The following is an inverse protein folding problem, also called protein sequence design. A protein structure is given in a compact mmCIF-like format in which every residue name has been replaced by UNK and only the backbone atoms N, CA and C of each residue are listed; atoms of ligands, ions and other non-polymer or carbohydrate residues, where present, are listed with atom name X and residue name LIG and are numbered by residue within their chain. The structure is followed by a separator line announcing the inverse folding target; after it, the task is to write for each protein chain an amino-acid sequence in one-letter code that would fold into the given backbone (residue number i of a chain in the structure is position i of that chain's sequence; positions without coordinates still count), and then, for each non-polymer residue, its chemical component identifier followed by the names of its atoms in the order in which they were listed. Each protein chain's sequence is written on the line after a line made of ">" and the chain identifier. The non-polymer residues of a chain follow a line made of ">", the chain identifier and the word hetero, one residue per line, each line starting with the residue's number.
data_IF_218523585855
#
_entry.id   IF_218523585855
#
_cell.length_a   1.000
_cell.length_b   1.000
_cell.length_c   1.000
_cell.angle_alpha   90.00
_cell.angle_beta   90.00
_cell.angle_gamma   90.00
#
_symmetry.space_group_name_H-M   'P 1'
#
loop_
_entity.id
_entity.type
_entity.pdbx_description
1 polymer ?
#
# COMPACT_ATOMS: atom_id res chain seq x y z
N UNK A 1 17.38 -21.58 1.37
CA UNK A 1 16.24 -21.62 2.05
C UNK A 1 15.95 -20.80 3.22
N UNK A 2 14.76 -19.85 2.92
CA UNK A 2 14.13 -19.27 4.15
C UNK A 2 14.26 -19.69 5.71
N UNK A 3 14.25 -19.21 6.36
CA UNK A 3 14.19 -19.73 7.53
C UNK A 3 12.97 -19.06 8.35
N UNK A 4 12.17 -17.55 7.82
CA UNK A 4 11.00 -17.63 8.41
C UNK A 4 9.86 -18.13 7.93
N UNK A 5 8.66 -18.38 8.92
CA UNK A 5 7.49 -19.39 8.41
C UNK A 5 7.06 -17.74 7.05
N UNK A 6 6.96 -16.95 6.81
CA UNK A 6 6.52 -15.80 6.02
C UNK A 6 7.33 -16.04 4.60
N UNK A 7 8.32 -17.09 4.76
CA UNK A 7 9.37 -16.91 3.25
C UNK A 7 8.92 -16.11 2.36
N UNK A 8 8.78 -16.16 0.86
CA UNK A 8 8.65 -14.57 0.21
C UNK A 8 7.44 -14.04 0.47
N UNK A 9 6.28 -14.33 1.26
CA UNK A 9 5.46 -13.56 1.25
C UNK A 9 5.39 -12.28 2.55
N UNK A 10 6.27 -12.39 3.50
CA UNK A 10 5.97 -11.54 4.19
C UNK A 10 7.45 -11.43 4.77
N UNK A 11 8.69 -12.53 4.90
CA UNK A 11 10.34 -12.35 5.48
C UNK A 11 11.32 -11.57 5.09
N UNK A 12 10.79 -10.54 3.83
CA UNK A 12 11.69 -9.37 3.77
C UNK A 12 11.54 -8.49 5.56
N UNK A 13 13.09 -7.63 5.30
CA UNK A 13 13.42 -6.76 6.32
C UNK A 13 14.16 -5.62 5.79
N UNK A 14 13.08 -4.53 6.09
CA UNK A 14 13.46 -3.29 5.65
C UNK A 14 13.22 -1.95 6.50
N UNK A 15 13.79 -1.33 6.39
CA UNK A 15 13.14 0.46 7.12
C UNK A 15 12.53 0.81 6.32
N UNK A 16 11.49 1.65 6.74
CA UNK A 16 10.38 2.45 6.21
C UNK A 16 10.96 4.01 5.05
N UNK A 17 12.24 4.04 5.06
CA UNK A 17 13.16 4.75 3.71
C UNK A 17 13.64 3.65 2.52
N UNK A 18 13.46 2.96 3.05
CA UNK A 18 13.91 1.90 1.72
C UNK A 18 12.81 1.43 0.93
N UNK A 19 11.44 0.91 1.61
CA UNK A 19 10.41 0.38 1.41
C UNK A 19 9.82 1.65 0.77
N UNK A 20 9.57 2.83 0.66
CA UNK A 20 9.39 4.14 0.21
C UNK A 20 9.97 4.04 -1.13
N UNK A 21 11.45 4.09 -0.76
CA UNK A 21 12.11 4.17 -2.18
C UNK A 21 11.58 3.43 -2.78
N UNK A 22 11.41 1.97 -3.04
CA UNK A 22 11.00 0.89 -3.45
C UNK A 22 10.07 1.00 -4.14
N UNK A 23 9.14 1.76 -3.06
CA UNK A 23 7.63 1.28 -3.65
C UNK A 23 7.13 2.79 -4.71
N UNK A 24 8.07 3.24 -4.51
CA UNK A 24 8.24 4.66 -5.31
C UNK A 24 9.00 4.74 -6.67
N UNK A 25 9.59 3.81 -6.56
CA UNK A 25 10.09 3.03 -8.15
C UNK A 25 9.23 2.24 -8.72
N UNK A 26 8.20 1.16 -7.75
CA UNK A 26 7.07 0.63 -8.29
C UNK A 26 6.34 0.75 -9.02
N UNK A 27 6.10 1.82 -8.41
CA UNK A 27 4.47 2.50 -8.76
C UNK A 27 4.90 3.65 -10.18
N UNK A 28 6.10 4.21 -10.05
CA UNK A 28 6.71 5.34 -11.12
C UNK A 28 6.61 4.42 -12.37
N UNK A 29 7.03 2.81 -12.29
CA UNK A 29 7.29 2.42 -13.83
C UNK A 29 8.79 2.18 -13.94
N UNK A 30 9.72 2.29 -12.99
CA UNK A 30 11.20 2.12 -12.97
C UNK A 30 11.95 1.00 -12.71
N UNK A 31 11.03 -0.29 -12.55
CA UNK A 31 11.40 -1.62 -12.27
C UNK A 31 11.54 -2.51 -13.21
N UNK A 32 10.66 -2.68 -14.24
CA UNK A 32 9.94 -3.29 -14.88
C UNK A 32 9.94 -2.58 -16.57
N UNK A 33 10.18 -3.74 -17.81
CA UNK A 33 9.74 -2.98 -18.69
C UNK A 33 8.23 -2.55 -18.72
N UNK A 34 7.76 -1.66 -19.81
CA UNK A 34 6.60 -0.81 -20.05
C UNK A 34 5.39 -2.02 -19.94
N UNK A 35 5.81 -3.28 -20.70
CA UNK A 35 4.14 -4.21 -20.49
C UNK A 35 4.12 -5.03 -19.49
N UNK A 36 4.97 -5.53 -18.65
CA UNK A 36 5.37 -5.90 -17.23
C UNK A 36 4.86 -4.98 -15.92
N UNK A 37 4.64 -3.68 -16.43
CA UNK A 37 4.61 -2.58 -15.30
C UNK A 37 2.73 -2.60 -15.46
N UNK A 38 2.35 -2.78 -16.66
CA UNK A 38 1.00 -2.83 -17.19
C UNK A 38 0.28 -3.58 -16.61
N UNK A 39 0.95 -5.24 -16.57
CA UNK A 39 0.54 -6.61 -16.15
C UNK A 39 0.49 -6.38 -14.59
N UNK A 40 1.40 -5.64 -14.10
CA UNK A 40 1.36 -5.65 -12.43
C UNK A 40 0.43 -4.86 -11.92
N UNK A 41 -0.02 -3.53 -12.52
CA UNK A 41 -1.10 -2.36 -11.93
C UNK A 41 -2.38 -2.90 -12.61
N UNK A 42 -2.20 -3.70 -13.49
CA UNK A 42 -3.75 -4.59 -13.24
C UNK A 42 -4.41 -4.86 -12.66
N UNK A 43 -5.65 -4.37 -12.41
CA UNK A 43 -6.84 -4.37 -11.14
C UNK A 43 -7.65 -5.49 -11.26
N UNK A 44 -8.06 -6.40 -10.82
CA UNK A 44 -9.28 -7.26 -10.45
C UNK A 44 -10.30 -7.14 -9.03
N UNK A 45 -11.45 -6.70 -9.26
CA UNK A 45 -12.01 -6.45 -7.94
C UNK A 45 -12.06 -7.71 -7.02
N UNK A 46 -11.98 -7.32 -5.48
CA UNK A 46 -11.48 -8.68 -4.94
C UNK A 46 -13.43 -9.09 -4.22
N UNK A 47 -14.17 -8.15 -4.80
CA UNK A 47 -15.25 -8.69 -4.48
C UNK A 47 -15.89 -9.85 -5.58
N UNK A 48 -15.72 -9.17 -6.67
CA UNK A 48 -16.19 -10.33 -8.20
C UNK A 48 -15.33 -11.32 -8.73
N UNK A 49 -13.75 -10.74 -8.24
CA UNK A 49 -12.97 -11.48 -9.09
C UNK A 49 -12.41 -11.01 -10.57
N UNK A 50 -13.54 -10.34 -11.15
CA UNK A 50 -13.11 -9.65 -12.73
C UNK A 50 -12.47 -8.60 -12.52
N UNK A 51 -11.43 -8.48 -14.23
CA UNK A 51 -11.16 -7.46 -14.11
C UNK A 51 -12.13 -6.10 -14.38
N UNK A 52 -11.42 -4.94 -13.71
CA UNK A 52 -11.76 -3.76 -13.33
C UNK A 52 -10.84 -2.58 -13.82
N UNK A 53 -11.28 -1.46 -14.20
CA UNK A 53 -10.05 -0.19 -15.18
C UNK A 53 -9.51 0.31 -13.43
N UNK A 54 -10.24 0.52 -12.71
CA UNK A 54 -9.94 1.26 -11.49
C UNK A 54 -11.28 0.71 -10.24
N UNK A 55 -10.75 1.21 -8.87
CA UNK A 55 -11.72 0.79 -8.16
C UNK A 55 -12.68 2.16 -7.90
N UNK A 56 -14.43 2.09 -7.86
CA UNK A 56 -15.02 3.09 -7.15
C UNK A 56 -16.13 2.92 -5.93
N UNK A 57 -16.92 4.29 -5.72
CA UNK A 57 -17.62 3.55 -4.58
C UNK A 57 -18.37 2.60 -4.23
N UNK A 58 -18.73 2.02 -5.52
CA UNK A 58 -19.67 0.82 -5.54
C UNK A 58 -18.91 -0.85 -5.45
N UNK A 59 -16.91 -0.27 -6.01
CA UNK A 59 -16.20 -1.43 -6.05
C UNK A 59 -15.25 -1.22 -5.12
N UNK A 60 -14.96 -0.40 -4.24
CA UNK A 60 -14.12 0.04 -3.56
C UNK A 60 -12.84 -0.74 -3.14
N UNK A 61 -12.37 -1.83 -3.87
CA UNK A 61 -11.45 -2.73 -2.86
C UNK A 61 -10.83 -3.55 -4.30
N UNK A 62 -9.64 -3.36 -4.84
CA UNK A 62 -9.17 -4.00 -5.92
C UNK A 62 -7.74 -4.83 -5.62
N UNK A 63 -7.05 -5.81 -5.86
CA UNK A 63 -6.08 -6.19 -6.11
C UNK A 63 -5.17 -6.70 -7.54
N UNK A 64 -4.15 -6.20 -7.61
CA UNK A 64 -2.88 -6.80 -8.20
C UNK A 64 -2.54 -7.59 -8.15
N UNK A 65 -0.77 -7.81 -9.12
CA UNK A 65 -0.02 -8.42 -8.46
C UNK A 65 0.95 -8.20 -7.80
N UNK A 66 0.25 -8.24 -6.19
CA UNK A 66 0.71 -8.11 -4.72
C UNK A 66 0.18 -6.80 -4.49
N UNK A 67 -0.24 -6.36 -4.97
CA UNK A 67 -0.44 -4.54 -4.69
C UNK A 67 -2.07 -4.58 -4.42
N UNK A 68 -2.51 -3.68 -3.14
CA UNK A 68 -3.93 -3.36 -3.20
C UNK A 68 -3.87 -1.79 -3.30
N UNK A 69 -5.33 -2.07 -4.19
CA UNK A 69 -5.88 -0.18 -4.16
C UNK A 69 -7.31 -0.11 -3.62
N UNK A 70 -7.68 1.02 -3.17
CA UNK A 70 -8.75 0.71 -2.56
C UNK A 70 -9.11 2.29 -2.25
N UNK A 71 -10.67 2.52 -2.31
CA UNK A 71 -10.93 3.93 -1.40
C UNK A 71 -10.69 4.07 -0.04
N UNK A 72 -10.03 4.70 0.13
CA UNK A 72 -9.34 5.25 1.31
C UNK A 72 -10.17 6.28 2.16
N UNK A 73 -11.27 6.07 3.07
CA UNK A 73 -11.86 7.45 3.63
C UNK A 73 -12.39 8.29 2.82
N UNK A 74 -11.86 9.28 3.31
CA UNK A 74 -12.18 10.89 2.84
C UNK A 74 -10.53 11.46 1.34
N UNK A 75 -9.63 10.36 2.07
CA UNK A 75 -8.93 10.56 0.73
C UNK A 75 -8.92 9.72 -0.91
N UNK A 76 -9.70 9.00 -1.03
CA UNK A 76 -10.10 8.33 -2.07
C UNK A 76 -9.56 7.66 -2.71
N UNK A 77 -9.21 6.88 -3.46
CA UNK A 77 -8.70 5.85 -4.29
C UNK A 77 -7.36 5.85 -4.42
N UNK A 78 -6.25 5.11 -3.78
CA UNK A 78 -4.87 4.89 -3.72
C UNK A 78 -4.48 3.67 -3.52
N UNK A 79 -3.46 3.54 -4.24
CA UNK A 79 -2.61 2.11 -4.00
C UNK A 79 -1.87 1.85 -2.70
N UNK A 80 -1.87 1.11 -2.21
CA UNK A 80 -1.12 0.73 -0.48
C UNK A 80 -0.99 -0.70 -0.33
N UNK A 81 -0.56 -1.05 0.44
CA UNK A 81 -0.75 -2.51 1.13
C UNK A 81 0.13 -2.24 3.11
N UNK A 82 -0.49 -3.32 3.41
CA UNK A 82 -0.19 -3.52 4.82
C UNK A 82 0.29 -4.86 5.00
N UNK A 83 1.68 -4.79 5.69
CA UNK A 83 2.28 -6.17 5.82
C UNK A 83 1.97 -6.35 7.21
N UNK A 84 2.02 -7.51 8.00
CA UNK A 84 1.90 -8.12 8.68
C UNK A 84 2.67 -9.17 9.16
N UNK A 85 3.59 -9.28 10.57
CA UNK A 85 4.38 -10.54 10.90
C UNK A 85 4.22 -9.80 12.54
N UNK A 86 4.84 -11.27 13.15
CA UNK A 86 4.87 -10.89 14.72
C UNK A 86 5.61 -10.39 15.59
N UNK A 87 4.36 -9.24 16.29
CA UNK A 87 4.97 -7.82 16.72
C UNK A 87 5.07 -7.03 15.66
N UNK A 88 5.05 -6.91 14.53
CA UNK A 88 5.26 -5.50 13.43
C UNK A 88 4.23 -5.28 12.12
N UNK A 89 3.98 -4.17 11.77
CA UNK A 89 3.06 -3.68 10.98
C UNK A 89 3.96 -2.71 9.88
N UNK A 90 3.79 -2.72 8.39
CA UNK A 90 4.44 -1.99 7.39
C UNK A 90 3.22 -1.49 7.27
N UNK A 91 2.58 -0.30 6.81
CA UNK A 91 1.79 0.16 5.67
C UNK A 91 2.12 1.11 4.87
N UNK A 92 2.19 1.03 3.52
CA UNK A 92 2.55 2.33 2.80
C UNK A 92 1.63 2.69 2.11
N UNK A 93 0.94 3.62 2.07
CA UNK A 93 0.27 4.62 0.83
C UNK A 93 0.55 5.56 -0.35
N UNK A 94 0.29 5.45 -1.06
CA UNK A 94 0.76 6.58 -2.59
C UNK A 94 -0.28 7.51 -2.81
N UNK A 95 0.03 8.48 -2.33
CA UNK A 95 -0.88 9.82 -3.19
C UNK A 95 -0.71 10.37 -4.35
N UNK A 96 -0.98 9.98 -5.81
CA UNK A 96 -0.79 10.17 -6.85
C UNK A 96 -0.32 11.49 -7.29
N UNK A 97 -1.74 11.98 -7.04
CA UNK A 97 -1.49 13.67 -7.26
C UNK A 97 -0.59 14.37 -6.54
N UNK A 98 0.32 14.07 -5.75
CA UNK A 98 1.21 14.87 -4.58
C UNK A 98 2.26 14.13 -5.30
N UNK A 99 2.56 12.73 -5.66
CA UNK A 99 3.64 12.53 -5.86
C UNK A 99 4.58 11.86 -4.39
N UNK A 100 3.21 11.68 -3.47
CA UNK A 100 3.46 11.48 -2.17
C UNK A 100 3.24 9.98 -1.81
N UNK A 101 4.98 9.63 -0.95
CA UNK A 101 4.61 8.48 -0.52
C UNK A 101 4.52 8.74 1.25
N UNK A 102 3.56 7.92 1.88
CA UNK A 102 4.07 7.98 3.54
C UNK A 102 3.69 6.30 3.54
N UNK A 103 4.88 6.07 4.14
CA UNK A 103 5.09 4.40 5.12
C UNK A 103 5.51 4.57 6.30
N UNK A 104 4.66 4.02 6.86
CA UNK A 104 4.68 3.81 8.76
C UNK A 104 4.98 2.47 9.09
N UNK A 105 5.52 2.49 10.13
CA UNK A 105 6.32 0.94 10.71
C UNK A 105 5.80 1.01 12.11
N UNK A 106 5.40 -0.14 12.85
CA UNK A 106 5.29 -0.04 14.26
C UNK A 106 5.96 -1.53 14.38
N UNK A 107 6.14 -1.54 15.83
CA UNK A 107 6.53 -2.59 16.73
C UNK A 107 5.62 -2.86 17.23
N UNK A 108 4.32 -3.34 17.19
CA UNK A 108 3.39 -3.30 17.40
C UNK A 108 2.06 -4.41 16.87
N UNK A 109 1.19 -5.12 17.44
CA UNK A 109 0.33 -6.28 17.00
C UNK A 109 -0.89 -5.93 17.98
N UNK A 110 -1.56 -4.96 17.96
CA UNK A 110 -2.75 -5.15 18.50
C UNK A 110 -4.16 -5.96 18.17
N UNK A 111 -5.30 -6.32 18.66
CA UNK A 111 -6.33 -7.00 18.01
C UNK A 111 -6.69 -5.71 16.58
N UNK A 112 -7.83 -6.27 15.87
CA UNK A 112 -7.88 -5.52 14.87
C UNK A 112 -8.78 -4.71 14.52
N UNK A 113 -9.61 -4.34 15.68
CA UNK A 113 -10.47 -3.30 16.31
C UNK A 113 -9.45 -2.31 17.09
N UNK A 114 -8.29 -2.36 17.33
CA UNK A 114 -7.88 -1.65 18.38
C UNK A 114 -6.47 -0.96 16.83
N UNK A 115 -6.65 -1.49 15.48
CA UNK A 115 -5.47 -1.32 14.71
C UNK A 115 -6.26 0.44 14.33
N UNK A 116 -5.20 1.29 14.18
CA UNK A 116 -5.23 2.89 13.65
C UNK A 116 -4.22 3.26 13.01
N UNK A 117 -3.76 2.15 12.20
CA UNK A 117 -2.65 2.42 11.11
C UNK A 117 -3.04 3.58 10.34
N UNK A 118 -4.03 3.22 9.43
CA UNK A 118 -4.83 3.85 8.25
C UNK A 118 -5.18 5.04 8.70
N UNK A 119 -5.79 5.09 9.90
CA UNK A 119 -6.79 6.06 10.60
C UNK A 119 -5.14 7.52 10.35
N UNK A 120 -4.10 6.87 11.35
CA UNK A 120 -3.02 7.81 11.05
C UNK A 120 -1.89 8.02 9.72
N UNK A 121 -2.07 7.38 8.66
CA UNK A 121 -1.48 7.50 7.28
C UNK A 121 -2.44 9.29 7.26
N UNK A 122 -3.73 9.22 7.45
CA UNK A 122 -4.64 10.18 7.29
C UNK A 122 -4.31 11.39 7.95
N UNK A 123 -4.41 11.25 8.71
CA UNK A 123 -3.62 12.47 9.93
C UNK A 123 -2.52 13.29 9.32
N UNK A 124 -1.16 12.11 9.00
CA UNK A 124 -0.10 12.34 8.67
C UNK A 124 -0.18 13.35 6.88
N UNK A 125 -1.45 12.58 5.88
CA UNK A 125 -1.29 13.46 5.06
C UNK A 125 -1.45 15.04 5.17
N UNK A 126 -2.69 14.81 6.10
CA UNK A 126 -3.75 16.39 5.96
C UNK A 126 -2.20 17.38 6.76
N UNK A 127 -1.11 16.83 7.64
CA UNK A 127 -0.35 17.58 8.33
C UNK A 127 0.62 17.97 7.20
N UNK A 128 1.28 16.80 6.38
CA UNK A 128 2.08 17.26 5.41
C UNK A 128 1.57 17.95 4.23
N UNK A 129 -0.38 17.95 4.06
CA UNK A 129 -0.53 18.67 2.75
C UNK A 129 -0.61 19.96 3.93
N UNK A 130 -0.60 20.49 4.89
CA UNK A 130 -1.11 21.80 5.46
C UNK A 130 0.21 22.55 5.92
N UNK A 131 1.28 22.05 6.08
CA UNK A 131 2.23 22.83 6.13
C UNK A 131 2.82 23.06 4.28
N UNK A 132 1.90 22.64 3.75
CA UNK A 132 2.23 22.56 1.87
C UNK A 132 1.79 24.07 1.44
N UNK A 133 0.80 24.90 2.22
CA UNK A 133 0.09 26.31 1.91
C UNK A 133 1.40 27.05 2.62
#
# INVERSE_FOLDING_TARGET
>A
MSTSWAQAAGGAIADARDVDRWMRAVLKGRVVPPKQQAEWMALVSIRTGEPIADVTADDPRGFSLGLGKAVLGSFGAHWFYQGETLGYRTLYVWFEKEELMITLQTNSQPAAEADKLHDLVGVIYDIVRGDAK
#
